data_IF_350842549363
#
_entry.id   IF_350842549363
#
_cell.length_a   1.000
_cell.length_b   1.000
_cell.length_c   1.000
_cell.angle_alpha   90.00
_cell.angle_beta   90.00
_cell.angle_gamma   90.00
#
_symmetry.space_group_name_H-M   'P 1'
#
loop_
_entity.id
_entity.type
_entity.pdbx_description
1 polymer ?
#
# COMPACT_ATOMS: atom_id res chain seq x y z
N UNK A 1 40.06 -2.75 -7.38
CA UNK A 1 38.98 -1.75 -7.10
C UNK A 1 38.20 -1.69 -8.47
N UNK A 2 36.81 -2.49 -8.52
CA UNK A 2 35.91 -1.77 -9.46
C UNK A 2 35.88 -0.57 -9.75
N UNK A 3 35.36 0.44 -11.00
CA UNK A 3 35.11 1.96 -11.14
C UNK A 3 33.67 1.58 -10.16
N UNK A 4 33.92 2.86 -9.19
CA UNK A 4 32.70 3.33 -8.80
C UNK A 4 31.60 3.58 -9.58
N UNK A 5 29.84 3.74 -9.67
CA UNK A 5 28.98 3.85 -10.08
C UNK A 5 29.38 5.80 -10.06
N UNK A 6 29.43 6.41 -11.10
CA UNK A 6 29.20 7.93 -11.30
C UNK A 6 27.84 8.30 -10.17
N UNK A 7 27.67 9.13 -9.48
CA UNK A 7 26.60 9.98 -8.86
C UNK A 7 26.03 10.70 -9.67
N UNK A 8 24.47 9.75 -10.70
CA UNK A 8 24.16 10.50 -10.97
C UNK A 8 22.74 10.88 -10.09
N UNK A 9 21.57 11.75 -10.72
CA UNK A 9 20.57 12.06 -10.13
C UNK A 9 19.74 10.90 -10.16
N UNK A 10 18.49 11.15 -9.17
CA UNK A 10 17.60 9.95 -9.15
C UNK A 10 16.36 10.95 -8.73
N UNK A 11 15.61 10.56 -10.20
CA UNK A 11 14.32 10.83 -10.50
C UNK A 11 13.27 10.26 -10.28
N UNK A 12 12.37 10.83 -8.89
CA UNK A 12 11.16 10.28 -8.35
C UNK A 12 10.35 10.95 -9.33
N UNK A 13 9.01 10.11 -9.69
CA UNK A 13 7.70 10.33 -10.24
C UNK A 13 6.67 10.19 -9.08
N UNK A 14 6.18 11.10 -8.73
CA UNK A 14 5.18 10.77 -7.71
C UNK A 14 4.83 11.06 -6.14
N UNK A 15 5.33 12.15 -5.45
CA UNK A 15 5.74 12.10 -4.29
C UNK A 15 3.99 11.95 -3.06
N UNK A 16 3.43 10.95 -3.20
CA UNK A 16 2.76 9.74 -2.25
C UNK A 16 3.84 9.24 -1.20
N UNK A 17 3.36 9.06 0.03
CA UNK A 17 4.20 8.13 1.10
C UNK A 17 5.72 7.83 0.28
N UNK A 18 4.98 6.97 -0.71
CA UNK A 18 6.49 5.72 -0.68
C UNK A 18 7.58 6.73 -1.47
N UNK A 19 7.32 7.23 -2.68
CA UNK A 19 7.84 8.26 -2.85
C UNK A 19 9.34 9.17 -2.34
N UNK A 20 8.25 9.95 -1.28
CA UNK A 20 8.40 10.61 -0.26
C UNK A 20 9.70 10.25 0.61
N UNK A 21 9.27 8.77 1.11
CA UNK A 21 10.43 8.33 2.02
C UNK A 21 11.48 7.94 0.91
N UNK A 22 11.36 7.40 -0.05
CA UNK A 22 12.68 6.99 -1.10
C UNK A 22 13.41 8.63 -1.09
N UNK A 23 12.85 9.48 -1.09
CA UNK A 23 13.50 10.91 -1.34
C UNK A 23 14.28 11.04 -0.15
N UNK A 24 13.48 10.67 1.21
CA UNK A 24 13.82 11.54 2.53
C UNK A 24 15.16 10.44 2.77
N UNK A 25 15.10 9.26 2.42
CA UNK A 25 16.15 8.15 2.52
C UNK A 25 17.47 8.22 1.42
N UNK A 26 17.11 8.84 0.40
CA UNK A 26 18.30 9.53 -0.21
C UNK A 26 18.95 10.67 -0.17
N UNK A 27 18.39 11.65 0.69
CA UNK A 27 18.56 12.73 1.26
C UNK A 27 19.84 12.73 2.40
N UNK A 28 19.73 11.70 2.82
CA UNK A 28 20.91 10.84 3.64
C UNK A 28 22.11 10.47 3.16
N UNK A 29 21.95 10.35 1.77
CA UNK A 29 23.06 9.91 0.95
C UNK A 29 24.71 10.78 0.75
N UNK A 30 25.58 10.98 1.36
CA UNK A 30 26.49 11.86 0.61
C UNK A 30 26.56 11.95 -0.95
N UNK A 31 26.26 13.03 -1.10
CA UNK A 31 26.72 13.68 -2.72
C UNK A 31 25.63 13.21 -3.86
N UNK A 32 24.25 12.51 -2.98
CA UNK A 32 22.96 12.21 -4.15
C UNK A 32 22.00 13.23 -4.15
N UNK A 33 22.22 13.13 -5.36
CA UNK A 33 20.97 14.37 -5.89
C UNK A 33 19.50 13.87 -6.20
N UNK A 34 18.40 14.54 -5.81
CA UNK A 34 17.05 13.65 -6.01
C UNK A 34 16.23 14.89 -6.59
N UNK A 35 15.27 14.57 -7.85
CA UNK A 35 14.02 15.54 -7.94
C UNK A 35 13.04 14.81 -7.70
N UNK A 36 11.78 15.28 -7.15
CA UNK A 36 10.94 14.47 -6.64
C UNK A 36 9.64 15.22 -7.87
N UNK A 37 9.21 14.89 -8.60
CA UNK A 37 7.45 15.11 -9.07
C UNK A 37 6.85 15.02 -8.22
N UNK A 38 6.01 15.90 -8.50
CA UNK A 38 4.57 15.69 -7.95
C UNK A 38 3.57 16.89 -8.27
N UNK A 39 2.37 16.27 -9.02
CA UNK A 39 1.26 17.02 -9.49
C UNK A 39 0.01 17.61 -8.60
N UNK A 40 0.00 17.31 -7.45
CA UNK A 40 -0.64 17.66 -6.22
C UNK A 40 0.32 19.20 -5.61
N UNK A 41 -0.45 19.94 -5.33
CA UNK A 41 -0.35 20.98 -4.60
C UNK A 41 -0.16 20.92 -3.03
N UNK A 42 -0.95 20.24 -2.94
CA UNK A 42 -1.61 19.38 -1.51
C UNK A 42 -2.04 18.37 -1.24
N UNK A 43 -1.79 17.64 -0.01
CA UNK A 43 -2.00 15.95 0.54
C UNK A 43 -3.50 16.29 1.35
N UNK A 44 -4.34 15.83 0.95
CA UNK A 44 -6.01 16.06 1.21
C UNK A 44 -6.33 14.32 1.49
N UNK A 45 -5.40 13.49 1.02
CA UNK A 45 -6.61 12.14 1.72
C UNK A 45 -6.36 11.59 2.70
N UNK A 46 -7.44 12.04 3.64
CA UNK A 46 -7.88 11.53 4.99
C UNK A 46 -7.94 10.20 5.43
N UNK A 47 -8.03 9.11 4.39
CA UNK A 47 -7.51 7.35 4.68
C UNK A 47 -6.62 7.42 5.74
N UNK A 48 -7.35 6.55 6.62
CA UNK A 48 -6.36 5.60 7.42
C UNK A 48 -5.85 4.65 6.89
N UNK A 49 -4.40 4.79 7.47
CA UNK A 49 -3.58 3.14 7.25
C UNK A 49 -2.97 3.10 8.48
N UNK A 50 -2.46 1.99 8.71
CA UNK A 50 -1.53 1.40 9.65
C UNK A 50 0.02 0.47 8.77
N UNK A 51 0.90 1.21 9.72
CA UNK A 51 2.25 0.68 9.28
C UNK A 51 2.68 -0.73 9.81
N UNK A 52 3.13 -1.72 9.45
CA UNK A 52 3.64 -2.89 9.85
C UNK A 52 4.60 -2.32 10.73
N UNK A 53 5.14 -2.69 11.85
CA UNK A 53 6.09 -3.02 12.81
C UNK A 53 7.31 -3.15 12.40
N UNK A 54 7.36 -4.35 11.08
CA UNK A 54 8.62 -4.52 11.08
C UNK A 54 9.57 -3.40 10.08
N UNK A 55 8.61 -2.28 10.06
CA UNK A 55 9.30 -1.36 9.17
C UNK A 55 10.43 -0.43 9.91
N UNK A 56 10.09 -0.37 11.21
CA UNK A 56 10.76 -0.25 12.24
C UNK A 56 12.28 -1.23 13.20
N UNK A 57 11.77 -2.69 12.70
CA UNK A 57 12.63 -3.64 13.15
C UNK A 57 14.34 -3.44 13.12
N UNK A 58 14.74 -3.57 14.00
CA UNK A 58 16.37 -3.50 13.88
C UNK A 58 17.05 -4.80 14.08
N UNK A 59 16.18 -5.78 14.49
CA UNK A 59 16.79 -8.01 14.60
C UNK A 59 15.85 -8.78 13.84
N UNK A 60 16.23 -9.63 13.89
CA UNK A 60 15.34 -10.58 12.89
C UNK A 60 14.32 -10.76 14.18
N UNK A 61 14.53 -10.96 15.37
CA UNK A 61 13.40 -11.12 16.10
C UNK A 61 12.54 -10.40 16.48
N UNK A 62 12.84 -9.05 16.25
CA UNK A 62 11.56 -7.83 16.01
C UNK A 62 11.22 -8.03 14.88
N UNK A 63 11.57 -8.15 13.67
CA UNK A 63 11.17 -8.58 12.71
C UNK A 63 9.80 -9.54 12.49
N UNK A 64 10.12 -10.32 13.20
CA UNK A 64 9.24 -11.37 13.48
C UNK A 64 8.08 -11.49 14.38
N UNK A 65 8.33 -10.47 15.25
CA UNK A 65 6.94 -9.82 16.27
C UNK A 65 5.94 -9.22 15.99
N UNK A 66 6.09 -8.61 14.48
CA UNK A 66 4.64 -8.87 13.41
C UNK A 66 3.84 -9.68 13.47
N UNK A 67 2.79 -9.71 14.42
CA UNK A 67 1.99 -11.25 14.27
C UNK A 67 1.13 -11.59 12.97
N UNK A 68 1.38 -10.35 12.40
CA UNK A 68 1.11 -10.34 10.86
C UNK A 68 1.94 -10.87 9.56
N UNK A 69 3.13 -10.35 9.51
CA UNK A 69 4.13 -10.39 8.89
C UNK A 69 5.24 -10.90 8.85
N UNK A 70 5.09 -11.59 10.46
CA UNK A 70 6.77 -12.40 11.01
C UNK A 70 6.31 -13.51 10.78
N UNK A 71 5.37 -14.63 10.70
CA UNK A 71 4.94 -16.45 10.62
C UNK A 71 5.38 -16.34 9.16
N UNK A 72 5.08 -15.54 8.18
CA UNK A 72 5.07 -15.67 6.37
C UNK A 72 7.04 -15.88 6.38
N UNK A 73 7.96 -14.59 6.72
CA UNK A 73 9.50 -14.33 6.99
C UNK A 73 10.17 -15.43 6.68
N UNK A 74 10.02 -16.79 7.49
CA UNK A 74 10.97 -17.28 7.51
C UNK A 74 11.22 -18.30 6.57
N UNK A 75 9.75 -18.21 5.84
CA UNK A 75 9.52 -19.47 4.68
C UNK A 75 10.32 -18.73 3.45
N UNK A 76 9.77 -17.66 3.33
CA UNK A 76 10.29 -16.43 2.30
C UNK A 76 11.76 -15.89 1.90
N UNK A 77 12.25 -15.75 3.01
CA UNK A 77 13.60 -14.77 3.14
C UNK A 77 14.70 -15.76 3.49
N UNK A 78 16.12 -15.34 2.62
CA UNK A 78 17.37 -16.09 2.71
C UNK A 78 17.50 -15.23 4.20
N UNK A 79 18.06 -16.17 5.27
CA UNK A 79 18.69 -15.40 6.33
C UNK A 79 19.89 -14.10 6.15
N UNK A 80 20.72 -14.63 5.10
CA UNK A 80 21.79 -13.14 4.64
C UNK A 80 21.06 -12.52 4.24
N UNK A 81 19.30 -12.27 3.40
CA UNK A 81 19.31 -11.57 2.61
C UNK A 81 18.01 -10.51 3.63
N UNK A 82 17.28 -10.95 4.65
CA UNK A 82 17.05 -10.60 6.06
C UNK A 82 17.68 -9.65 6.82
N UNK A 83 19.03 -10.21 7.67
CA UNK A 83 19.82 -9.02 7.86
C UNK A 83 20.74 -8.26 6.64
N UNK A 84 20.40 -8.01 5.77
CA UNK A 84 20.53 -7.04 4.59
C UNK A 84 19.70 -5.94 4.70
N UNK A 85 18.08 -6.54 4.46
CA UNK A 85 17.05 -5.56 4.85
C UNK A 85 17.55 -4.37 6.29
N UNK A 86 17.56 -5.40 7.31
CA UNK A 86 18.16 -5.20 8.59
C UNK A 86 18.74 -3.75 9.02
N UNK A 87 19.99 -4.37 8.23
CA UNK A 87 21.39 -3.24 8.08
C UNK A 87 20.70 -2.43 7.39
N UNK A 88 19.61 -1.68 6.09
CA UNK A 88 19.51 -0.51 5.73
C UNK A 88 18.56 0.07 6.42
N UNK A 89 18.00 -0.37 7.38
CA UNK A 89 16.66 -0.07 8.76
C UNK A 89 17.69 0.66 9.79
N UNK A 90 18.84 0.01 10.23
CA UNK A 90 19.66 0.82 10.77
C UNK A 90 20.66 1.72 11.00
N UNK A 91 20.79 1.74 9.57
CA UNK A 91 21.23 3.02 9.23
C UNK A 91 20.27 4.35 8.56
N UNK A 92 19.27 4.35 9.19
CA UNK A 92 17.94 5.58 9.10
C UNK A 92 18.07 6.25 9.99
N UNK A 93 17.90 7.50 9.66
CA UNK A 93 18.64 8.82 10.32
C UNK A 93 17.47 9.17 11.80
N UNK A 94 17.57 9.24 12.41
CA UNK A 94 16.93 9.37 13.92
C UNK A 94 15.76 10.23 13.51
N UNK A 95 15.64 11.40 12.99
CA UNK A 95 14.53 11.79 13.14
C UNK A 95 13.12 11.16 12.10
N UNK A 96 13.75 10.89 11.25
CA UNK A 96 13.12 9.41 9.97
C UNK A 96 12.73 8.51 11.24
N UNK A 97 13.41 7.85 11.80
CA UNK A 97 13.21 6.59 12.81
C UNK A 97 12.07 6.87 13.67
N UNK A 98 12.08 8.24 14.14
CA UNK A 98 11.19 8.91 15.00
C UNK A 98 9.80 8.65 14.28
N UNK A 99 9.13 9.45 13.44
CA UNK A 99 8.34 9.10 12.78
C UNK A 99 7.66 7.84 12.51
N UNK A 100 8.36 6.92 11.84
CA UNK A 100 8.33 5.41 11.36
C UNK A 100 7.85 4.84 12.83
N UNK A 101 8.64 4.86 13.66
CA UNK A 101 7.84 4.47 15.03
C UNK A 101 6.65 4.84 15.63
N UNK A 102 6.38 6.08 15.49
CA UNK A 102 5.11 6.78 15.95
C UNK A 102 3.96 6.23 15.53
N UNK A 103 4.00 5.99 13.76
CA UNK A 103 3.23 5.78 13.02
C UNK A 103 3.25 3.85 12.69
N UNK A 104 4.01 3.08 13.39
CA UNK A 104 3.72 1.79 13.49
C UNK A 104 3.09 1.39 15.10
N UNK A 105 2.91 2.26 16.30
CA UNK A 105 2.06 2.54 16.94
C UNK A 105 -0.01 1.83 17.13
N UNK A 106 0.12 2.47 15.71
CA UNK A 106 -1.73 3.00 15.75
C UNK A 106 -1.80 3.45 13.99
N UNK A 107 -3.07 3.89 14.01
CA UNK A 107 -3.41 4.66 12.60
C UNK A 107 -2.96 5.75 12.54
N UNK A 108 -2.69 6.36 11.65
CA UNK A 108 -2.27 7.12 10.99
C UNK A 108 -2.71 7.98 9.69
N UNK A 109 -3.52 8.99 9.17
CA UNK A 109 -4.22 9.98 8.01
C UNK A 109 -3.16 9.40 7.09
N UNK A 110 -2.94 9.38 5.86
CA UNK A 110 -2.16 9.24 5.00
C UNK A 110 -1.50 10.77 4.69
N UNK A 111 -2.67 11.55 4.34
CA UNK A 111 -2.12 13.12 4.35
C UNK A 111 -0.90 13.60 5.32
N UNK A 112 -1.25 12.92 6.84
CA UNK A 112 -0.63 13.15 7.98
C UNK A 112 0.98 12.50 7.51
N UNK A 113 1.06 11.40 7.22
CA UNK A 113 2.01 10.78 6.56
C UNK A 113 3.00 11.64 5.63
N UNK A 114 2.21 11.90 4.31
CA UNK A 114 2.83 13.01 3.19
C UNK A 114 3.54 14.31 3.81
N UNK A 115 2.63 15.09 4.51
CA UNK A 115 2.90 16.36 5.05
C UNK A 115 4.06 16.16 5.68
N UNK A 116 4.09 15.60 7.32
CA UNK A 116 5.38 15.14 8.20
C UNK A 116 6.65 14.69 7.21
N UNK A 117 6.34 14.04 6.27
CA UNK A 117 7.58 13.52 5.37
C UNK A 117 8.00 14.69 4.40
N UNK A 118 7.44 15.65 3.67
CA UNK A 118 7.16 16.50 3.37
C UNK A 118 8.78 17.90 4.13
N UNK A 119 8.11 18.03 5.42
CA UNK A 119 8.17 18.60 6.80
C UNK A 119 9.85 18.41 6.94
N UNK A 120 9.61 17.00 6.95
CA UNK A 120 11.22 16.69 6.94
C UNK A 120 12.47 16.71 5.95
N UNK A 121 11.85 16.38 4.82
CA UNK A 121 12.75 16.87 3.53
C UNK A 121 12.91 18.09 3.20
N UNK A 122 12.29 18.90 3.92
CA UNK A 122 12.63 20.17 3.78
C UNK A 122 12.85 21.20 4.63
N UNK A 123 13.20 20.76 6.05
CA UNK A 123 13.24 21.02 7.40
C UNK A 123 15.09 20.84 7.36
N UNK A 124 15.15 19.26 6.73
CA UNK A 124 17.18 19.12 6.77
C UNK A 124 17.71 19.95 5.78
N UNK A 125 17.28 20.85 4.86
CA UNK A 125 17.74 21.84 4.05
C UNK A 125 18.99 21.76 3.43
N UNK A 126 19.33 20.64 3.36
CA UNK A 126 20.89 19.68 2.55
C UNK A 126 20.60 20.16 1.12
N UNK A 127 19.66 21.07 0.69
CA UNK A 127 19.58 21.33 -0.77
C UNK A 127 19.79 20.08 -2.03
N UNK A 128 19.69 18.87 -1.66
CA UNK A 128 20.16 17.40 -2.32
C UNK A 128 18.87 17.25 -2.78
N UNK A 129 17.62 17.47 -2.30
CA UNK A 129 16.09 17.17 -2.98
C UNK A 129 15.90 18.27 -3.44
N UNK A 130 15.22 18.03 -5.20
CA UNK A 130 14.30 19.38 -5.70
C UNK A 130 13.04 18.55 -5.86
N UNK A 131 11.85 19.76 -5.58
CA UNK A 131 10.35 19.01 -5.44
C UNK A 131 10.29 20.25 -6.83
N UNK A 132 9.48 19.27 -7.76
CA UNK A 132 8.92 20.03 -9.21
C UNK A 132 7.91 19.32 -9.00
N UNK A 133 6.60 21.06 -9.30
CA UNK A 133 5.21 20.73 -8.77
C UNK A 133 4.90 20.49 -10.24
N UNK A 134 4.70 19.37 -11.27
CA UNK A 134 4.49 19.07 -12.34
C UNK A 134 3.74 17.91 -12.69
N UNK A 135 2.94 17.75 -14.03
CA UNK A 135 2.71 16.06 -14.46
C UNK A 135 3.17 15.92 -15.18
N UNK A 136 3.87 14.72 -15.49
CA UNK A 136 4.78 14.40 -16.33
C UNK A 136 4.21 13.33 -16.97
N UNK A 137 4.33 13.23 -18.61
CA UNK A 137 4.00 11.91 -19.56
C UNK A 137 5.25 10.88 -19.54
N UNK A 138 5.02 10.34 -20.17
CA UNK A 138 6.39 9.25 -19.92
C UNK A 138 7.13 9.69 -21.06
N UNK A 139 7.16 9.84 -21.89
CA UNK A 139 8.36 10.88 -23.27
C UNK A 139 9.35 11.95 -22.71
N UNK A 140 8.18 13.09 -21.34
CA UNK A 140 8.89 14.14 -21.05
C UNK A 140 9.78 13.13 -19.92
N UNK A 141 9.19 12.04 -19.01
CA UNK A 141 9.71 11.74 -17.84
C UNK A 141 11.42 10.74 -18.53
N UNK A 142 11.13 10.20 -19.87
CA UNK A 142 12.49 9.54 -20.50
C UNK A 142 13.61 10.90 -20.78
N UNK A 143 12.98 11.72 -21.00
CA UNK A 143 14.00 12.78 -22.25
C UNK A 143 14.25 13.80 -20.67
N UNK A 144 13.89 13.95 -19.51
CA UNK A 144 14.57 14.40 -18.47
C UNK A 144 15.56 13.84 -17.78
N UNK A 145 15.83 12.60 -18.22
CA UNK A 145 17.07 11.67 -17.44
C UNK A 145 18.55 12.13 -18.19
N UNK A 146 19.05 12.44 -17.67
CA UNK A 146 20.44 12.23 -18.43
C UNK A 146 21.98 10.82 -18.41
N UNK A 147 22.68 10.38 -19.27
CA UNK A 147 23.13 9.52 -19.08
C UNK A 147 23.60 9.69 -17.44
N UNK A 148 23.64 8.24 -16.50
CA UNK A 148 24.00 8.10 -15.58
C UNK A 148 22.81 7.93 -14.16
N UNK A 149 21.53 9.12 -14.54
CA UNK A 149 20.42 9.42 -13.96
C UNK A 149 19.82 7.65 -13.80
N UNK A 150 18.93 7.79 -12.90
CA UNK A 150 18.37 7.11 -12.33
C UNK A 150 16.56 7.16 -12.30
N UNK A 151 15.77 6.83 -12.83
CA UNK A 151 14.41 7.15 -12.53
C UNK A 151 13.55 5.98 -11.88
N UNK A 152 12.79 6.50 -10.82
CA UNK A 152 11.93 6.03 -10.40
C UNK A 152 10.51 6.16 -10.13
N UNK A 153 9.38 5.03 -10.98
CA UNK A 153 8.33 5.53 -10.97
C UNK A 153 7.51 5.14 -9.59
N UNK A 154 6.87 6.38 -8.96
CA UNK A 154 6.23 6.17 -7.76
C UNK A 154 4.66 6.52 -8.12
N UNK A 155 4.12 6.61 -9.10
CA UNK A 155 3.17 7.44 -9.41
C UNK A 155 1.80 6.84 -9.15
N UNK A 156 2.24 5.57 -8.08
CA UNK A 156 0.82 4.58 -7.63
C UNK A 156 0.18 4.10 -9.05
N UNK A 157 -0.85 3.61 -8.74
CA UNK A 157 -1.76 2.98 -9.65
C UNK A 157 -1.82 3.13 -11.28
N UNK A 158 -1.42 4.81 -11.34
CA UNK A 158 -1.15 5.28 -12.56
C UNK A 158 0.00 4.60 -13.38
N UNK A 159 0.96 4.08 -12.57
CA UNK A 159 1.87 3.29 -13.05
C UNK A 159 2.51 4.25 -14.43
N UNK A 160 2.93 4.85 -14.32
CA UNK A 160 3.47 6.01 -15.82
C UNK A 160 4.31 5.23 -16.59
N UNK A 161 5.30 4.15 -16.05
CA UNK A 161 6.81 3.41 -16.96
C UNK A 161 6.33 2.21 -16.70
N UNK A 162 5.26 1.69 -16.16
CA UNK A 162 5.37 -0.01 -15.69
C UNK A 162 4.95 -0.80 -17.60
N UNK A 163 4.12 -0.19 -18.16
CA UNK A 163 4.03 -1.10 -19.03
C UNK A 163 5.17 -0.91 -19.99
N UNK A 164 6.03 0.16 -20.33
CA UNK A 164 7.17 0.11 -20.83
C UNK A 164 8.33 -0.53 -20.39
N UNK A 165 8.25 -0.89 -19.40
CA UNK A 165 9.67 -1.66 -19.26
C UNK A 165 9.70 -3.27 -19.57
N UNK A 166 8.75 -3.33 -20.61
CA UNK A 166 8.97 -5.43 -21.45
C UNK A 166 8.84 -4.23 -22.44
N UNK A 167 10.19 -4.58 -22.89
CA UNK A 167 10.97 -4.93 -24.36
C UNK A 167 9.37 -5.44 -25.32
N UNK A 168 9.35 -4.66 -26.92
CA UNK A 168 8.70 -5.41 -27.96
C UNK A 168 8.11 -4.34 -28.84
N UNK A 169 7.18 -4.73 -29.87
CA UNK A 169 6.56 -3.91 -30.61
C UNK A 169 5.91 -2.72 -30.41
N UNK A 170 4.43 -3.31 -29.30
CA UNK A 170 3.71 -2.88 -28.93
C UNK A 170 3.71 -2.01 -27.66
N UNK A 171 4.48 -0.96 -27.47
CA UNK A 171 5.09 -0.44 -25.93
C UNK A 171 3.71 0.35 -25.38
N UNK A 172 2.29 0.51 -26.43
CA UNK A 172 1.48 1.25 -25.77
C UNK A 172 0.40 0.58 -25.20
N UNK A 173 0.27 -0.73 -25.53
CA UNK A 173 -0.35 -1.76 -24.77
C UNK A 173 -0.86 -1.61 -23.69
N UNK A 174 -1.87 -1.13 -22.66
CA UNK A 174 -2.03 -1.48 -21.22
C UNK A 174 -1.84 -2.57 -20.71
N UNK A 175 -1.27 -2.97 -19.55
CA UNK A 175 -1.52 -4.10 -19.06
C UNK A 175 -0.43 -4.82 -18.95
N UNK A 176 0.43 -4.67 -20.32
CA UNK A 176 0.96 -5.56 -20.71
C UNK A 176 1.80 -6.27 -19.85
N UNK A 177 2.80 -5.54 -18.63
CA UNK A 177 3.59 -5.58 -17.91
C UNK A 177 3.04 -5.97 -16.81
N UNK A 178 1.94 -6.46 -16.73
CA UNK A 178 0.82 -6.48 -15.15
C UNK A 178 0.22 -8.28 -15.19
N UNK A 179 0.59 -8.88 -14.10
CA UNK A 179 -0.30 -9.37 -14.16
C UNK A 179 -1.55 -9.56 -12.54
N UNK A 180 -3.01 -9.64 -13.11
CA UNK A 180 -3.69 -9.43 -11.96
C UNK A 180 -4.72 -10.37 -11.70
N UNK A 181 -5.14 -10.94 -10.24
CA UNK A 181 -6.11 -11.38 -10.05
C UNK A 181 -6.76 -10.84 -9.23
N UNK A 182 -8.20 -10.90 -9.67
CA UNK A 182 -9.57 -10.53 -9.11
C UNK A 182 -9.73 -11.97 -7.56
N UNK A 183 -9.92 -10.71 -6.82
CA UNK A 183 -9.89 -11.65 -5.54
C UNK A 183 -11.70 -11.99 -4.98
N UNK A 184 -12.24 -10.75 -4.68
CA UNK A 184 -13.66 -10.18 -4.55
C UNK A 184 -14.00 -9.07 -5.11
N UNK A 185 -15.79 -8.48 -5.08
CA UNK A 185 -16.16 -7.25 -5.09
C UNK A 185 -16.23 -7.37 -4.00
N UNK A 186 -16.55 -5.88 -3.99
CA UNK A 186 -16.47 -5.15 -2.15
C UNK A 186 -17.46 -4.01 -2.43
N UNK A 187 -17.46 -3.94 -1.26
CA UNK A 187 -18.45 -2.16 -0.69
C UNK A 187 -17.03 -1.77 0.43
N UNK A 188 -16.62 -0.69 0.30
CA UNK A 188 -16.11 0.51 1.11
C UNK A 188 -17.33 1.27 1.73
N UNK A 189 -17.51 0.45 3.03
CA UNK A 189 -18.11 2.08 3.80
C UNK A 189 -17.45 2.41 4.41
N UNK A 190 -17.85 4.13 4.82
CA UNK A 190 -16.89 4.75 5.62
C UNK A 190 -17.44 5.53 6.44
N UNK A 191 -17.80 6.15 8.16
CA UNK A 191 -18.29 6.83 8.10
C UNK A 191 -17.64 7.31 9.81
N UNK A 192 -17.81 8.52 9.67
CA UNK A 192 -17.77 9.19 11.70
C UNK A 192 -18.60 8.81 12.46
N UNK A 193 -18.11 8.46 13.45
CA UNK A 193 -19.05 7.56 14.72
C UNK A 193 -18.58 8.94 15.95
N UNK A 194 -19.69 9.63 16.73
CA UNK A 194 -19.33 10.47 17.87
C UNK A 194 -18.99 9.96 19.00
N UNK A 195 -18.37 9.21 19.15
CA UNK A 195 -17.82 8.31 20.59
C UNK A 195 -16.28 7.66 20.12
N UNK A 196 -15.63 7.69 20.87
CA UNK A 196 -14.42 6.33 21.42
C UNK A 196 -14.81 4.92 20.72
N UNK A 197 -14.59 4.34 19.93
CA UNK A 197 -14.98 3.08 19.71
C UNK A 197 -13.65 1.86 18.77
N UNK A 198 -13.53 0.96 20.26
CA UNK A 198 -12.32 0.26 19.86
C UNK A 198 -13.01 -0.91 19.50
N UNK A 199 -12.66 -1.57 18.16
CA UNK A 199 -13.15 -2.55 17.65
C UNK A 199 -12.16 -3.88 17.70
N UNK A 200 -11.71 -4.60 18.80
CA UNK A 200 -10.70 -5.78 19.10
C UNK A 200 -10.84 -6.75 18.95
N UNK A 201 -12.36 -7.32 18.66
CA UNK A 201 -12.60 -7.98 18.16
C UNK A 201 -13.49 -8.64 17.15
N UNK A 202 -13.16 -8.73 16.28
CA UNK A 202 -13.98 -9.22 15.13
C UNK A 202 -15.14 -10.35 15.77
N UNK A 203 -15.22 -11.27 16.56
CA UNK A 203 -15.97 -12.35 16.67
C UNK A 203 -17.23 -11.93 17.62
N UNK A 204 -17.17 -10.19 18.53
CA UNK A 204 -18.29 -10.01 19.13
C UNK A 204 -19.91 -9.35 18.60
N UNK A 205 -19.59 -8.58 17.03
CA UNK A 205 -20.51 -8.49 16.28
C UNK A 205 -21.02 -9.61 16.09
N UNK A 206 -20.98 -10.66 15.22
CA UNK A 206 -21.27 -11.71 14.97
C UNK A 206 -22.59 -12.71 15.47
N UNK A 207 -22.17 -12.48 16.70
CA UNK A 207 -23.03 -13.83 17.57
C UNK A 207 -24.11 -13.21 17.73
N UNK A 208 -25.05 -12.07 17.25
CA UNK A 208 -26.12 -11.82 17.15
C UNK A 208 -27.29 -11.01 16.02
N UNK A 209 -26.78 -11.10 15.52
CA UNK A 209 -27.10 -10.47 14.14
C UNK A 209 -27.90 -11.43 13.08
N UNK A 210 -29.12 -11.69 13.08
CA UNK A 210 -30.04 -11.76 12.10
C UNK A 210 -29.46 -11.76 10.70
N UNK A 211 -29.01 -13.05 10.13
CA UNK A 211 -28.49 -13.62 8.94
C UNK A 211 -29.33 -12.78 7.68
N UNK A 212 -28.38 -11.95 6.88
CA UNK A 212 -29.09 -11.14 5.69
C UNK A 212 -28.09 -11.48 5.05
N UNK A 213 -27.77 -12.57 4.45
CA UNK A 213 -26.60 -13.01 3.85
C UNK A 213 -25.11 -12.08 3.55
N UNK A 214 -25.45 -11.16 4.00
CA UNK A 214 -24.32 -10.28 4.08
C UNK A 214 -23.60 -10.02 5.18
N UNK A 215 -22.12 -9.88 5.18
CA UNK A 215 -21.03 -9.22 6.48
C UNK A 215 -20.44 -8.44 6.77
N UNK A 216 -21.19 -6.47 7.29
CA UNK A 216 -19.71 -5.97 7.13
C UNK A 216 -18.66 -6.21 8.20
N UNK A 217 -17.98 -6.23 7.76
CA UNK A 217 -16.15 -6.71 8.77
C UNK A 217 -15.70 -5.10 8.45
N UNK A 218 -15.76 -4.47 10.06
CA UNK A 218 -14.83 -3.45 10.07
C UNK A 218 -13.24 -3.62 9.44
N UNK A 219 -13.02 -3.11 8.73
CA UNK A 219 -11.47 -3.07 8.56
C UNK A 219 -10.31 -2.04 9.02
N UNK A 220 -10.53 -0.58 9.60
CA UNK A 220 -9.84 0.42 10.07
C UNK A 220 -10.72 0.30 12.04
N UNK A 221 -9.58 0.51 12.52
CA UNK A 221 -9.92 0.36 13.88
C UNK A 221 -9.09 1.70 15.08
N UNK A 222 -9.47 2.15 16.06
CA UNK A 222 -8.98 3.11 16.79
C UNK A 222 -8.28 4.51 16.27
N UNK A 223 -8.97 5.04 15.87
CA UNK A 223 -9.40 6.04 15.54
C UNK A 223 -9.87 6.89 16.86
N UNK A 224 -9.05 7.79 17.32
CA UNK A 224 -10.11 8.84 18.50
C UNK A 224 -9.31 9.62 17.69
N UNK A 225 -9.86 11.05 17.39
CA UNK A 225 -9.57 12.29 17.23
C UNK A 225 -9.51 12.99 18.44
N UNK A 226 -9.19 14.05 18.58
CA UNK A 226 -9.04 14.95 20.06
C UNK A 226 -10.77 15.02 20.46
N UNK A 227 -11.48 15.31 19.28
CA UNK A 227 -12.55 15.63 19.71
C UNK A 227 -13.80 14.34 20.29
N UNK A 228 -12.99 13.04 20.10
CA UNK A 228 -13.64 11.99 20.84
C UNK A 228 -14.32 11.00 19.70
N UNK A 229 -14.40 11.64 18.86
CA UNK A 229 -14.83 10.76 17.43
C UNK A 229 -13.93 9.64 17.12
N UNK A 230 -14.37 8.69 16.07
CA UNK A 230 -13.69 7.32 15.80
C UNK A 230 -14.48 7.12 13.91
N UNK A 231 -13.12 7.48 13.54
CA UNK A 231 -13.41 6.81 12.09
C UNK A 231 -13.55 5.56 11.42
N UNK A 232 -14.57 5.02 11.09
CA UNK A 232 -15.11 3.82 10.76
C UNK A 232 -14.96 3.77 9.33
N UNK A 233 -13.93 2.46 8.91
CA UNK A 233 -14.15 1.83 7.61
C UNK A 233 -14.17 0.29 7.95
N UNK A 234 -15.26 -0.52 6.62
CA UNK A 234 -15.57 -1.52 6.86
C UNK A 234 -15.83 -1.72 5.03
N UNK A 235 -15.56 -3.26 5.06
CA UNK A 235 -15.93 -3.82 3.79
C UNK A 235 -17.23 -4.75 3.90
N UNK A 236 -18.15 -5.16 2.85
CA UNK A 236 -18.86 -5.98 2.75
C UNK A 236 -18.82 -6.90 1.13
N UNK A 237 -18.63 -8.01 1.16
CA UNK A 237 -18.10 -8.86 -0.13
C UNK A 237 -19.59 -8.94 -0.28
N UNK A 238 -19.56 -8.61 -1.68
CA UNK A 238 -20.94 -8.49 -2.79
C UNK A 238 -20.78 -9.54 -4.33
N UNK A 239 -21.60 -10.06 -4.88
CA UNK A 239 -21.77 -10.81 -5.97
C UNK A 239 -21.56 -9.58 -7.10
N UNK A 240 -20.71 -10.39 -8.14
CA UNK A 240 -20.50 -9.57 -9.16
C UNK A 240 -21.37 -8.95 -10.33
N UNK A 241 -23.15 -9.48 -9.91
CA UNK A 241 -24.14 -8.43 -10.71
C UNK A 241 -24.11 -7.21 -9.68
N UNK A 242 -24.62 -7.48 -8.23
CA UNK A 242 -24.54 -6.48 -7.44
C UNK A 242 -23.05 -5.15 -7.64
N UNK A 243 -22.30 -6.12 -7.94
CA UNK A 243 -20.96 -4.73 -8.24
C UNK A 243 -21.57 -4.17 -9.70
N UNK A 244 -22.21 -4.55 -11.08
CA UNK A 244 -22.06 -4.07 -11.99
C UNK A 244 -23.61 -3.28 -11.90
N UNK A 245 -24.15 -3.70 -11.26
CA UNK A 245 -25.63 -2.67 -11.15
C UNK A 245 -25.54 -1.24 -10.11
N UNK A 246 -24.64 -1.21 -9.22
CA UNK A 246 -24.42 0.23 -8.51
C UNK A 246 -24.08 0.83 -8.91
N UNK A 247 -23.82 2.31 -8.63
CA UNK A 247 -23.05 3.66 -9.26
C UNK A 247 -21.72 3.08 -8.25
N UNK A 248 -20.51 3.91 -9.13
CA UNK A 248 -19.22 3.42 -8.43
C UNK A 248 -19.12 4.15 -6.94
N UNK A 249 -20.04 5.12 -6.56
CA UNK A 249 -20.35 5.90 -5.32
C UNK A 249 -21.57 6.47 -5.03
N UNK A 250 -21.75 5.85 -3.69
CA UNK A 250 -23.26 6.32 -3.49
C UNK A 250 -23.32 6.41 -1.48
N UNK A 251 -24.25 6.76 -1.56
CA UNK A 251 -24.82 7.34 0.31
C UNK A 251 -25.33 6.05 0.90
N UNK A 252 -25.66 6.19 2.03
CA UNK A 252 -26.26 4.70 2.91
C UNK A 252 -27.61 4.67 2.58
N UNK A 253 -28.69 5.93 2.55
CA UNK A 253 -29.75 6.04 1.93
C UNK A 253 -30.59 5.06 0.52
N UNK A 254 -29.15 5.59 -0.59
CA UNK A 254 -29.65 5.15 -1.80
C UNK A 254 -29.30 3.41 -1.33
N UNK A 255 -28.21 2.59 -0.61
CA UNK A 255 -28.21 1.14 -0.34
C UNK A 255 -29.23 0.71 0.18
N UNK A 256 -29.98 1.84 1.22
CA UNK A 256 -30.92 0.66 1.77
C UNK A 256 -31.86 0.51 1.01
N UNK A 257 -32.68 1.61 -0.04
CA UNK A 257 -33.14 1.84 -1.02
C UNK A 257 -34.17 0.66 -2.20
N UNK A 258 -31.84 0.28 -2.55
CA UNK A 258 -31.63 -0.37 -3.91
C UNK A 258 -31.43 -1.79 -3.37
N UNK A 259 -30.54 -1.71 -2.15
CA UNK A 259 -30.12 -3.36 -1.50
C UNK A 259 -30.32 -3.49 0.19
N UNK A 260 -31.49 -3.50 0.07
CA UNK A 260 -32.21 -3.90 1.32
C UNK A 260 -30.85 -4.85 2.75
N UNK A 261 -30.40 -5.59 2.43
CA UNK A 261 -30.33 -6.71 2.68
C UNK A 261 -28.59 -6.75 3.03
N UNK A 262 -28.13 -5.94 2.17
CA UNK A 262 -26.52 -5.63 2.32
C UNK A 262 -26.58 -4.35 2.84
N UNK A 263 -27.60 -3.08 3.11
CA UNK A 263 -27.59 -2.16 4.15
C UNK A 263 -28.14 -2.79 5.54
N UNK A 264 -28.98 -3.87 5.97
CA UNK A 264 -29.17 -4.59 6.93
C UNK A 264 -28.05 -4.90 7.64
N UNK A 265 -27.25 -5.40 6.85
CA UNK A 265 -25.68 -5.83 7.54
C UNK A 265 -24.95 -5.09 8.32
N UNK A 266 -24.95 -3.44 7.51
CA UNK A 266 -24.30 -2.33 8.40
C UNK A 266 -25.12 -1.84 9.53
N UNK A 267 -26.35 -1.62 9.49
CA UNK A 267 -27.06 -1.07 10.20
C UNK A 267 -27.44 -1.69 11.50
N UNK A 268 -26.82 -3.16 11.36
CA UNK A 268 -26.76 -3.88 12.29
C UNK A 268 -25.88 -3.69 13.16
N UNK A 269 -24.84 -3.64 12.44
CA UNK A 269 -23.63 -2.92 13.23
C UNK A 269 -23.38 -1.60 13.73
N UNK A 270 -23.55 -0.59 12.93
CA UNK A 270 -24.09 0.60 13.98
C UNK A 270 -25.27 0.44 15.25
N UNK A 271 -26.23 -0.43 14.96
CA UNK A 271 -27.12 -0.58 16.14
C UNK A 271 -26.26 -1.48 17.44
N UNK A 272 -26.08 -1.92 17.15
CA UNK A 272 -24.90 -2.94 18.09
C UNK A 272 -23.70 -1.78 18.87
N UNK A 273 -23.21 -1.27 17.56
CA UNK A 273 -21.99 -0.12 18.32
C UNK A 273 -22.51 0.91 19.55
N UNK A 274 -23.94 1.36 18.71
CA UNK A 274 -24.78 2.05 19.74
C UNK A 274 -25.05 1.84 20.84
N UNK A 275 -25.91 0.58 20.52
CA UNK A 275 -25.74 -0.21 22.20
C UNK A 275 -25.08 -0.36 23.07
N UNK A 276 -23.63 -0.36 22.81
CA UNK A 276 -22.24 -0.83 23.35
C UNK A 276 -22.06 0.92 23.94
N UNK A 277 -21.82 1.51 22.95
CA UNK A 277 -21.09 2.80 23.09
C UNK A 277 -22.25 4.03 23.50
N UNK A 278 -23.29 4.46 22.71
CA UNK A 278 -24.71 5.20 23.79
C UNK A 278 -23.82 6.76 22.21
N UNK A 279 -22.85 6.51 21.39
CA UNK A 279 -22.75 7.14 20.36
C UNK A 279 -23.52 6.77 19.13
N UNK A 280 -23.35 8.33 17.84
CA UNK A 280 -24.36 7.75 16.68
C UNK A 280 -23.11 8.42 15.94
N UNK A 281 -23.77 7.99 14.69
CA UNK A 281 -22.92 8.25 13.03
C UNK A 281 -23.28 9.50 13.14
N UNK A 282 -21.91 9.89 12.56
CA UNK A 282 -21.62 11.70 12.36
C UNK A 282 -21.91 12.08 10.74
N UNK A 283 -22.76 12.74 10.11
CA UNK A 283 -22.84 12.49 8.95
C UNK A 283 -23.74 11.59 7.66
N UNK A 284 -23.44 11.58 6.76
CA UNK A 284 -23.63 10.43 5.80
C UNK A 284 -22.51 9.53 6.04
N UNK A 285 -23.11 8.06 5.38
CA UNK A 285 -22.19 7.53 5.07
C UNK A 285 -21.64 7.38 3.42
N UNK A 286 -20.50 7.44 3.68
CA UNK A 286 -20.07 7.51 1.92
C UNK A 286 -19.45 5.72 1.72
N UNK A 287 -19.84 5.47 0.66
CA UNK A 287 -20.00 3.72 -0.05
C UNK A 287 -19.47 4.14 -1.59
N UNK A 288 -18.35 3.50 -1.29
CA UNK A 288 -17.35 2.87 -2.60
C UNK A 288 -17.60 1.61 -3.26
N UNK A 289 -18.08 0.92 -4.22
CA UNK A 289 -17.87 -0.25 -4.90
C UNK A 289 -16.35 -0.36 -5.52
N UNK A 290 -15.61 -1.13 -5.10
CA UNK A 290 -14.00 -1.53 -5.67
C UNK A 290 -14.45 -2.95 -6.01
N UNK A 291 -13.56 -3.48 -7.25
CA UNK A 291 -12.80 -4.77 -7.64
C UNK A 291 -11.83 -5.26 -6.52
N UNK A 292 -11.44 -5.66 -5.16
CA UNK A 292 -10.62 -6.18 -4.95
C UNK A 292 -9.50 -6.97 -5.29
N UNK A 293 -8.65 -6.28 -6.11
CA UNK A 293 -7.72 -6.85 -6.78
C UNK A 293 -5.98 -7.02 -6.33
N UNK A 294 -4.84 -8.24 -6.58
CA UNK A 294 -3.86 -7.67 -6.37
C UNK A 294 -3.13 -8.19 -7.75
N UNK A 295 -2.49 -7.05 -7.70
CA UNK A 295 -1.61 -7.21 -9.16
C UNK A 295 -0.05 -7.02 -9.14
N UNK A 296 0.65 -7.65 -9.36
CA UNK A 296 2.25 -7.01 -9.89
C UNK A 296 2.84 -6.84 -11.56
N UNK A 297 3.72 -6.47 -11.40
CA UNK A 297 4.27 -6.14 -13.05
C UNK A 297 5.28 -7.26 -13.11
N UNK A 298 5.41 -8.14 -14.17
CA UNK A 298 5.89 -8.55 -14.65
C UNK A 298 7.71 -8.90 -14.44
N UNK A 299 7.90 -7.22 -15.29
CA UNK A 299 9.33 -6.60 -14.58
C UNK A 299 9.22 -5.72 -13.98
N UNK A 300 9.71 -5.48 -12.72
CA UNK A 300 9.79 -4.22 -11.88
C UNK A 300 10.99 -3.48 -12.49
N UNK A 301 11.97 -3.50 -13.15
CA UNK A 301 12.99 -2.40 -13.36
C UNK A 301 13.46 -2.42 -15.61
N UNK A 302 14.07 -1.89 -15.63
CA UNK A 302 14.13 -1.56 -16.99
C UNK A 302 15.07 -2.64 -17.65
N UNK A 303 15.74 -3.75 -17.07
CA UNK A 303 16.64 -4.85 -16.93
C UNK A 303 16.81 -5.44 -18.23
N UNK A 304 15.74 -6.03 -18.67
CA UNK A 304 15.33 -6.02 -20.13
C UNK A 304 15.50 -5.40 -21.12
N UNK A 305 15.72 -3.84 -21.03
CA UNK A 305 16.19 -3.40 -22.37
C UNK A 305 17.59 -3.09 -22.26
N UNK A 306 17.91 -3.26 -21.28
CA UNK A 306 19.53 -2.81 -20.94
C UNK A 306 20.24 -4.00 -21.73
N UNK A 307 19.66 -5.43 -21.18
CA UNK A 307 19.95 -6.63 -21.94
C UNK A 307 19.55 -6.91 -23.39
N UNK A 308 18.61 -6.47 -24.44
CA UNK A 308 18.14 -6.25 -25.03
C UNK A 308 18.60 -5.85 -26.33
N UNK A 309 19.88 -5.27 -26.36
CA UNK A 309 20.17 -4.59 -27.17
C UNK A 309 19.77 -3.73 -28.16
N UNK A 310 18.63 -3.01 -27.54
CA UNK A 310 17.34 -2.53 -28.84
C UNK A 310 18.40 -1.23 -28.44
N UNK A 311 18.39 0.02 -29.26
CA UNK A 311 18.94 1.29 -29.16
C UNK A 311 17.49 1.99 -28.82
N UNK A 312 16.93 2.31 -27.80
CA UNK A 312 15.88 2.61 -27.01
C UNK A 312 16.60 3.66 -25.71
N UNK A 313 16.00 4.87 -25.40
CA UNK A 313 15.84 5.48 -23.96
C UNK A 313 16.16 4.50 -22.85
N UNK A 314 15.11 3.58 -22.82
CA UNK A 314 14.99 2.65 -21.35
C UNK A 314 16.60 1.77 -21.52
N UNK A 315 17.00 1.55 -22.38
CA UNK A 315 18.09 0.41 -22.78
C UNK A 315 19.34 1.41 -21.97
N UNK A 316 19.12 2.71 -21.97
CA UNK A 316 20.22 3.10 -21.43
C UNK A 316 19.96 4.19 -20.02
N UNK A 317 19.14 4.16 -19.54
CA UNK A 317 18.37 4.90 -18.11
C UNK A 317 17.52 3.71 -17.56
N UNK A 318 18.01 3.37 -16.14
CA UNK A 318 17.81 2.89 -15.34
C UNK A 318 16.77 3.19 -14.87
N UNK A 319 15.75 2.26 -15.08
CA UNK A 319 14.02 2.22 -14.54
C UNK A 319 13.90 1.66 -13.71
N UNK A 320 13.03 2.09 -12.06
CA UNK A 320 12.29 1.57 -11.26
C UNK A 320 10.92 1.37 -10.72
N UNK A 321 10.47 0.50 -11.02
CA UNK A 321 8.79 0.97 -10.11
C UNK A 321 8.74 0.21 -8.87
N UNK A 322 7.91 1.27 -8.11
CA UNK A 322 7.86 1.30 -6.69
C UNK A 322 6.51 1.76 -5.94
N UNK A 323 6.00 1.12 -4.73
CA UNK A 323 4.92 0.85 -4.04
C UNK A 323 3.82 0.49 -5.08
N UNK A 324 2.32 1.17 -5.49
CA UNK A 324 1.34 0.76 -6.25
C UNK A 324 1.43 0.54 -8.09
N UNK A 325 2.73 1.27 -8.30
CA UNK A 325 2.92 1.43 -9.97
C UNK A 325 4.07 0.00 -9.61
N UNK A 326 4.38 -0.78 -8.92
CA UNK A 326 4.79 -2.43 -8.75
C UNK A 326 3.89 -3.16 -8.45
N UNK A 327 3.83 -3.19 -7.25
CA UNK A 327 2.62 -4.14 -6.26
C UNK A 327 1.56 -3.60 -6.19
N UNK A 328 0.61 -3.80 -6.51
CA UNK A 328 -1.08 -3.69 -5.76
C UNK A 328 -1.77 -4.41 -5.20
N UNK A 329 -2.39 -4.05 -3.84
CA UNK A 329 -2.58 -5.06 -2.98
C UNK A 329 -3.65 -4.45 -1.99
N UNK A 330 -4.88 -5.05 -2.05
CA UNK A 330 -6.23 -4.84 -1.35
C UNK A 330 -5.90 -4.66 0.07
N UNK A 331 -6.58 -4.85 1.17
CA UNK A 331 -6.18 -4.57 2.66
C UNK A 331 -5.43 -4.08 3.07
N UNK A 332 -5.35 -2.66 2.53
CA UNK A 332 -4.39 -1.55 3.41
C UNK A 332 -2.71 -2.30 3.75
N UNK A 333 -2.12 -3.41 2.85
CA UNK A 333 -0.87 -3.72 3.03
C UNK A 333 -0.02 -3.10 2.13
N UNK A 334 -0.48 -2.29 1.30
CA UNK A 334 0.65 -1.58 0.05
C UNK A 334 1.27 -0.80 0.39
N UNK A 335 0.58 0.16 1.27
CA UNK A 335 1.97 0.95 1.98
C UNK A 335 2.96 0.85 2.74
N UNK A 336 2.61 0.09 3.56
CA UNK A 336 3.98 -0.79 4.23
C UNK A 336 4.99 -1.75 3.46
N UNK A 337 4.63 -2.08 2.63
CA UNK A 337 5.59 -2.78 1.18
C UNK A 337 6.03 -1.88 0.42
N UNK A 338 5.27 -0.93 0.22
CA UNK A 338 6.20 0.27 -0.78
C UNK A 338 7.06 0.86 0.15
N UNK A 339 6.86 1.19 1.07
CA UNK A 339 8.05 1.91 2.31
C UNK A 339 8.91 0.98 2.60
N UNK A 340 8.43 -0.65 2.25
CA UNK A 340 9.93 -1.69 2.38
C UNK A 340 11.10 -1.72 1.42
N UNK A 341 10.15 -1.41 -0.15
CA UNK A 341 10.89 -1.73 -1.36
C UNK A 341 11.33 0.01 -1.27
N UNK A 342 10.71 0.90 -0.42
CA UNK A 342 11.61 2.28 -0.46
C UNK A 342 13.05 2.00 0.21
N UNK A 343 13.34 1.09 1.45
CA UNK A 343 14.08 1.04 2.24
C UNK A 343 15.17 0.42 1.13
N UNK A 344 15.02 -0.79 0.96
CA UNK A 344 15.55 -1.71 -0.12
C UNK A 344 15.76 -0.76 -1.58
N UNK A 345 15.46 -0.38 -2.32
CA UNK A 345 16.16 0.01 -3.49
C UNK A 345 16.97 1.78 -2.87
N UNK A 346 16.69 2.52 -2.05
CA UNK A 346 17.68 3.58 -1.20
C UNK A 346 19.43 3.10 -1.08
N UNK A 347 18.88 1.90 -0.09
CA UNK A 347 20.21 1.40 0.19
C UNK A 347 20.76 0.60 -0.92
N UNK A 348 20.49 0.18 -2.27
CA UNK A 348 21.48 -0.65 -2.87
C UNK A 348 21.49 0.73 -3.95
N UNK A 349 20.85 1.53 -3.98
CA UNK A 349 21.36 2.52 -5.27
C UNK A 349 22.65 3.83 -4.39
N UNK A 350 22.47 3.88 -2.55
CA UNK A 350 23.44 4.62 -1.68
C UNK A 350 24.88 3.94 -1.96
N UNK A 351 24.84 2.73 -2.30
CA UNK A 351 26.00 1.75 -2.53
C UNK A 351 26.50 2.02 -4.26
N UNK A 352 27.63 2.61 -3.99
CA UNK A 352 28.16 3.60 -5.76
C UNK A 352 28.90 1.83 -5.91
N UNK A 353 29.43 1.40 -4.97
CA UNK A 353 30.31 -0.14 -5.17
C UNK A 353 29.31 -1.09 -6.42
N UNK A 354 28.07 -0.75 -6.06
CA UNK A 354 27.18 -2.11 -7.03
C UNK A 354 26.90 -1.30 -8.42
N UNK A 355 27.40 -2.67 -9.42
CA UNK A 355 26.78 -2.34 -10.54
C UNK A 355 25.41 -2.31 -11.04
N UNK A 356 24.80 -1.56 -11.80
CA UNK A 356 23.55 -1.49 -11.94
C UNK A 356 22.96 -2.46 -12.76
N UNK A 357 23.43 -3.41 -13.24
CA UNK A 357 23.12 -5.06 -13.35
C UNK A 357 22.82 -5.58 -12.41
N UNK A 358 23.71 -5.65 -11.08
CA UNK A 358 23.25 -6.57 -9.90
C UNK A 358 22.36 -6.05 -8.74
N UNK A 359 22.03 -4.41 -9.43
CA UNK A 359 20.88 -3.61 -8.35
C UNK A 359 19.89 -4.37 -9.07
N UNK A 360 19.68 -4.33 -10.13
CA UNK A 360 18.46 -4.98 -10.88
C UNK A 360 18.36 -6.17 -10.92
N UNK A 361 19.02 -7.20 -10.82
CA UNK A 361 18.78 -8.62 -10.20
C UNK A 361 18.35 -8.72 -8.60
N UNK A 362 19.11 -7.88 -7.77
CA UNK A 362 18.67 -8.29 -6.69
C UNK A 362 17.01 -7.33 -6.13
N UNK A 363 16.79 -6.12 -6.90
CA UNK A 363 15.46 -5.60 -6.93
C UNK A 363 14.41 -6.98 -7.66
N UNK A 364 14.47 -6.92 -8.81
CA UNK A 364 13.68 -8.00 -9.40
C UNK A 364 13.17 -9.02 -8.55
N UNK A 365 14.49 -9.98 -7.51
CA UNK A 365 14.15 -10.81 -6.96
C UNK A 365 13.51 -10.63 -5.35
N UNK A 366 13.88 -9.21 -5.07
CA UNK A 366 13.22 -8.75 -4.28
C UNK A 366 11.87 -8.18 -4.08
N UNK A 367 11.47 -8.09 -5.18
CA UNK A 367 10.28 -7.68 -5.82
C UNK A 367 9.06 -8.63 -5.90
N UNK A 368 9.94 -9.69 -6.66
CA UNK A 368 9.25 -11.16 -6.51
C UNK A 368 8.62 -11.61 -5.51
N UNK A 369 9.55 -12.06 -4.16
CA UNK A 369 9.53 -12.21 -3.26
C UNK A 369 8.03 -11.39 -2.06
N UNK A 370 8.30 -10.18 -2.14
CA UNK A 370 7.11 -8.62 -2.07
C UNK A 370 5.76 -9.23 -2.90
N UNK A 371 5.62 -10.11 -3.60
CA UNK A 371 4.75 -10.29 -4.29
C UNK A 371 4.39 -11.80 -4.32
N UNK A 372 5.20 -13.13 -3.89
CA UNK A 372 4.39 -13.71 -3.20
C UNK A 372 4.02 -14.07 -1.84
N UNK A 373 4.54 -12.59 -1.36
CA UNK A 373 3.94 -12.35 0.24
C UNK A 373 2.86 -11.66 0.11
N UNK A 374 2.56 -10.56 -0.69
CA UNK A 374 1.21 -9.82 -1.00
C UNK A 374 0.02 -11.26 -1.39
N UNK A 375 0.59 -11.57 -2.06
CA UNK A 375 -0.60 -12.86 -3.13
C UNK A 375 -0.87 -13.96 -1.76
N UNK A 376 -0.21 -14.77 -1.15
CA UNK A 376 -0.50 -15.25 -0.03
C UNK A 376 -0.98 -14.84 1.01
N UNK A 377 -0.94 -13.87 1.53
CA UNK A 377 -1.50 -12.62 2.15
C UNK A 377 -2.71 -12.60 1.85
N UNK A 378 -2.82 -12.24 0.63
CA UNK A 378 -4.53 -12.00 0.32
C UNK A 378 -5.08 -13.16 -0.26
N UNK A 379 -4.69 -14.10 -0.06
CA UNK A 379 -5.89 -15.23 -0.56
C UNK A 379 -6.23 -15.63 1.16
N UNK A 380 -5.28 -15.73 2.15
CA UNK A 380 -5.57 -16.27 3.33
C UNK A 380 -6.35 -15.51 3.92
N UNK A 381 -6.44 -14.03 4.11
CA UNK A 381 -7.46 -12.45 4.26
C UNK A 381 -8.84 -13.62 3.41
N UNK A 382 -9.00 -13.47 2.20
CA UNK A 382 -9.86 -13.54 1.77
C UNK A 382 -10.57 -15.20 2.57
N UNK A 383 -9.54 -16.30 2.46
CA UNK A 383 -10.11 -17.51 2.55
C UNK A 383 -10.73 -17.06 4.30
N UNK A 384 -10.02 -16.55 5.36
CA UNK A 384 -10.90 -16.41 6.39
C UNK A 384 -11.61 -15.75 7.21
N UNK A 385 -12.27 -14.92 5.47
CA UNK A 385 -13.38 -14.32 5.46
C UNK A 385 -14.57 -15.12 5.13
N UNK A 386 -14.23 -15.79 4.04
CA UNK A 386 -14.99 -17.03 3.22
C UNK A 386 -15.36 -18.23 4.98
N UNK A 387 -14.09 -18.50 5.16
CA UNK A 387 -14.74 -19.52 6.58
C UNK A 387 -15.86 -18.76 7.49
N UNK A 388 -15.54 -18.11 8.03
CA UNK A 388 -16.06 -16.85 8.97
C UNK A 388 -17.55 -17.22 8.51
N UNK A 389 -17.62 -16.45 7.37
CA UNK A 389 -19.60 -16.84 6.78
C UNK A 389 -19.45 -17.95 7.06
N UNK A 390 -19.08 -19.28 6.60
CA UNK A 390 -19.52 -20.44 6.45
C UNK A 390 -19.67 -20.83 8.18
N UNK A 391 -19.51 -20.75 9.14
CA UNK A 391 -19.30 -20.63 10.55
C UNK A 391 -20.86 -19.63 10.82
N UNK A 392 -20.82 -19.04 10.60
CA UNK A 392 -21.95 -18.00 11.14
C UNK A 392 -23.24 -18.63 10.25
N UNK A 393 -23.14 -18.93 9.26
CA UNK A 393 -24.56 -19.80 8.52
C UNK A 393 -24.45 -20.87 8.64
N UNK A 394 -23.64 -21.53 9.38
CA UNK A 394 -24.12 -22.46 10.77
C UNK A 394 -24.46 -22.79 11.75
N UNK A 395 -23.93 -21.70 12.38
CA UNK A 395 -24.96 -20.76 13.18
C UNK A 395 -26.12 -20.24 13.45
N UNK A 396 -25.87 -20.14 12.56
CA UNK A 396 -27.44 -19.48 11.99
C UNK A 396 -28.69 -20.75 11.83
N UNK A 397 -28.30 -21.66 11.06
CA UNK A 397 -28.99 -22.71 11.06
C UNK A 397 -29.44 -23.46 11.51
N UNK A 398 -28.55 -23.39 12.86
CA UNK A 398 -28.28 -24.48 14.10
C UNK A 398 -29.23 -23.61 15.34
N UNK A 399 -28.66 -22.38 15.27
CA UNK A 399 -30.08 -21.52 16.30
C UNK A 399 -31.36 -21.80 15.92
N UNK A 400 -32.00 -21.79 14.34
CA UNK A 400 -33.16 -21.90 13.27
C UNK A 400 -33.67 -23.00 13.73
N UNK A 401 -32.95 -24.39 14.08
CA UNK A 401 -33.16 -25.73 14.25
C UNK A 401 -33.54 -26.30 15.63
N UNK A 402 -33.15 -24.85 16.81
CA UNK A 402 -33.37 -25.12 18.49
C UNK A 402 -32.43 -26.35 18.64
N UNK A 403 -31.23 -25.75 18.07
CA UNK A 403 -30.36 -27.17 18.49
C UNK A 403 -29.19 -26.72 19.61
N UNK A 404 -29.67 -25.72 20.02
CA UNK A 404 -28.89 -25.23 21.34
C UNK A 404 -30.00 -24.76 22.65
#
# INVERSE_FOLDING_TARGET
MSPQRPAGRVHIIGAGPVGLLLAALLQECEGQQVRLYERRSEYTRTRMVSLAKYLVADSVESYKEDPVDGQDVEALFDPVELQTRLAYRSAVAPDLRALLDEWTRGFVQLNVVENRLTELIEGRNTGTVERVSTTLTRDEALELVAPGDVLVDCSGTRALMRDLLLPGADLDVPGRNTQLFHLEHSLVITFLYGQHYECNEYCKYYKNIESTGYKFIPAVHRTCYEDGTTHVTGIVSISKEEFESMPPRFDGDWLREHFPDIAASMDNFIVQVKRETNGEVIGDLEITRIPLDVYHAWNHTSRRWHESGLDHPLARTPVFLLGDSSIGSPYFQSISLGLESAFFLAGHLANRGLPMPVIFDRYESFMYQQWLRVYMRSQMIKHNKDLLQVVDDTEGLLAKLHIY
#
